data_IF_072969475617
#
_entry.id   IF_072969475617
#
_cell.length_a   1.000
_cell.length_b   1.000
_cell.length_c   1.000
_cell.angle_alpha   90.00
_cell.angle_beta   90.00
_cell.angle_gamma   90.00
#
_symmetry.space_group_name_H-M   'P 1'
#
loop_
_entity.id
_entity.type
_entity.pdbx_description
1 polymer ?
#
# COMPACT_ATOMS: atom_id res chain seq x y z
N UNK A 1 20.16 -15.65 31.39
CA UNK A 1 18.50 -14.83 31.20
C UNK A 1 18.26 -14.70 29.59
N UNK A 2 17.64 -15.33 29.08
CA UNK A 2 17.06 -15.01 27.49
C UNK A 2 16.10 -13.78 28.10
N UNK A 3 16.44 -12.68 27.43
CA UNK A 3 15.67 -11.85 27.78
C UNK A 3 14.72 -12.20 26.70
N UNK A 4 13.23 -12.42 27.32
CA UNK A 4 12.00 -12.87 26.06
C UNK A 4 11.89 -11.44 25.28
N UNK A 5 12.07 -10.78 24.43
CA UNK A 5 11.48 -9.63 23.89
C UNK A 5 9.97 -9.59 23.78
N UNK A 6 8.93 -9.17 24.55
CA UNK A 6 7.74 -8.89 24.22
C UNK A 6 7.52 -8.35 23.01
N UNK A 7 6.62 -8.92 22.24
CA UNK A 7 6.33 -8.30 20.97
C UNK A 7 4.95 -7.11 21.77
N UNK A 8 5.35 -6.21 21.23
CA UNK A 8 4.42 -4.97 21.27
C UNK A 8 3.69 -4.72 20.19
N UNK A 9 4.13 -4.63 18.92
CA UNK A 9 3.65 -4.05 18.09
C UNK A 9 3.94 -4.47 16.17
N UNK A 10 2.82 -4.92 16.01
CA UNK A 10 3.12 -5.69 14.61
C UNK A 10 2.46 -4.52 13.38
N UNK A 11 3.73 -4.99 12.31
CA UNK A 11 3.38 -3.85 11.33
C UNK A 11 3.73 -4.08 9.93
N UNK A 12 2.33 -3.64 9.05
CA UNK A 12 1.88 -4.40 7.70
C UNK A 12 1.88 -3.10 7.15
N UNK A 13 2.76 -4.38 5.62
CA UNK A 13 2.39 -3.08 4.54
C UNK A 13 0.84 -3.48 4.17
N UNK A 14 0.46 -2.40 3.31
CA UNK A 14 -1.03 -1.96 3.01
C UNK A 14 -1.21 -3.30 1.77
N UNK A 15 -0.39 -2.34 0.25
CA UNK A 15 -1.17 -3.15 -0.67
C UNK A 15 -1.00 -4.37 -1.22
N UNK A 16 -1.47 -5.36 -0.69
CA UNK A 16 -1.11 -6.52 -1.50
C UNK A 16 -0.85 -7.69 0.24
N UNK A 17 -0.59 -6.86 1.19
CA UNK A 17 -0.55 -7.83 2.49
C UNK A 17 -2.00 -7.57 3.45
N UNK A 18 -2.11 -6.16 3.70
CA UNK A 18 -2.88 -6.00 4.30
C UNK A 18 -4.41 -5.64 3.72
N UNK A 19 -4.45 -5.18 2.81
CA UNK A 19 -5.48 -4.87 1.45
C UNK A 19 -5.40 -5.61 0.20
N UNK A 20 -6.37 -6.41 -0.26
CA UNK A 20 -6.64 -6.27 -1.46
C UNK A 20 -6.78 -5.13 -2.34
N UNK A 21 -5.66 -4.44 -3.03
CA UNK A 21 -6.18 -3.63 -3.46
C UNK A 21 -5.93 -3.52 -5.38
N UNK A 22 -5.37 -4.85 -5.60
CA UNK A 22 -5.14 -5.23 -7.31
C UNK A 22 -6.63 -5.25 -7.85
N UNK A 23 -7.82 -5.09 -7.64
CA UNK A 23 -9.12 -4.99 -8.12
C UNK A 23 -8.76 -3.73 -8.73
N UNK A 24 -8.88 -2.64 -8.13
CA UNK A 24 -9.06 -1.73 -7.78
C UNK A 24 -7.45 -0.61 -8.91
N UNK A 25 -6.60 -1.07 -8.55
CA UNK A 25 -5.35 -0.82 -9.25
C UNK A 25 -5.27 -1.60 -10.86
N UNK A 26 -5.72 -2.72 -10.99
CA UNK A 26 -6.12 -3.27 -12.07
C UNK A 26 -6.86 -2.26 -13.44
N UNK A 27 -8.20 -1.59 -12.38
CA UNK A 27 -8.87 -1.36 -13.05
C UNK A 27 -8.28 0.44 -13.66
N UNK A 28 -7.19 0.93 -12.59
CA UNK A 28 -6.78 1.97 -13.17
C UNK A 28 -6.23 2.28 -14.19
N UNK A 29 -5.19 1.15 -14.17
CA UNK A 29 -4.07 0.79 -15.21
C UNK A 29 -4.86 0.55 -16.31
N UNK A 30 -5.97 -0.33 -16.86
CA UNK A 30 -6.98 -0.31 -17.66
C UNK A 30 -7.39 0.93 -18.27
N UNK A 31 -8.30 1.79 -17.29
CA UNK A 31 -8.22 3.34 -17.76
C UNK A 31 -7.28 4.13 -18.41
N UNK A 32 -6.18 3.78 -17.36
CA UNK A 32 -4.74 4.25 -18.44
C UNK A 32 -4.47 4.59 -19.32
N UNK A 33 -4.11 2.52 -19.76
CA UNK A 33 -4.40 2.38 -20.95
C UNK A 33 -5.26 2.42 -22.25
N UNK A 34 -6.44 2.58 -21.59
CA UNK A 34 -7.65 3.67 -22.97
C UNK A 34 -7.24 4.96 -23.46
N UNK A 35 -6.85 5.80 -22.28
CA UNK A 35 -6.85 7.26 -22.64
C UNK A 35 -5.45 7.15 -23.41
N UNK A 36 -4.35 6.54 -23.31
CA UNK A 36 -2.84 6.07 -24.25
C UNK A 36 -3.32 5.21 -25.39
N UNK A 37 -4.58 4.94 -25.43
CA UNK A 37 -5.16 4.18 -27.08
C UNK A 37 -4.52 3.11 -27.12
N UNK A 38 -3.82 2.33 -25.65
CA UNK A 38 -3.14 1.27 -26.15
C UNK A 38 -4.47 0.13 -25.67
N UNK A 39 -3.92 -1.67 -25.81
CA UNK A 39 -5.22 -2.48 -25.44
C UNK A 39 -5.27 -3.16 -23.95
N UNK A 40 -6.36 -2.98 -23.01
CA UNK A 40 -6.19 -3.31 -21.76
C UNK A 40 -5.77 -4.77 -21.46
N UNK A 41 -5.32 -4.82 -20.46
CA UNK A 41 -4.68 -6.37 -19.96
C UNK A 41 -5.59 -6.93 -19.17
N UNK A 42 -5.66 -8.10 -19.04
CA UNK A 42 -6.48 -8.98 -18.53
C UNK A 42 -6.00 -8.70 -16.58
N UNK A 43 -7.23 -8.79 -15.34
CA UNK A 43 -6.85 -8.53 -13.94
C UNK A 43 -5.22 -9.33 -13.24
N UNK A 44 -5.93 -10.94 -13.99
CA UNK A 44 -4.46 -11.65 -13.54
C UNK A 44 -3.12 -11.64 -13.96
N UNK A 45 -3.31 -10.75 -15.13
CA UNK A 45 -2.09 -10.65 -15.88
C UNK A 45 -1.17 -9.58 -15.46
N UNK A 46 -2.11 -8.16 -14.79
CA UNK A 46 -1.52 -7.39 -14.32
C UNK A 46 -1.33 -7.72 -12.62
N UNK A 47 -1.93 -8.40 -11.68
CA UNK A 47 -1.79 -8.67 -10.30
C UNK A 47 -0.38 -9.26 -10.22
N UNK A 48 0.52 -9.99 -10.47
CA UNK A 48 2.24 -9.77 -10.35
C UNK A 48 2.70 -8.60 -10.31
N UNK A 49 2.25 -7.34 -10.45
CA UNK A 49 2.67 -6.24 -11.09
C UNK A 49 2.44 -5.12 -9.72
N UNK A 50 1.24 -5.61 -9.08
CA UNK A 50 0.48 -4.81 -7.87
C UNK A 50 1.46 -4.57 -7.15
N UNK A 51 2.43 -5.63 -6.33
CA UNK A 51 3.08 -5.38 -5.33
C UNK A 51 4.80 -4.80 -5.71
N UNK A 52 4.87 -4.27 -7.24
CA UNK A 52 5.37 -3.60 -7.22
C UNK A 52 5.12 -2.47 -7.64
N UNK A 53 4.32 -1.55 -7.13
CA UNK A 53 3.17 -0.31 -7.43
C UNK A 53 3.38 -0.21 -8.75
N UNK A 54 3.48 0.96 -8.68
CA UNK A 54 3.10 1.95 -10.51
C UNK A 54 4.67 2.02 -11.38
N UNK A 55 5.71 1.17 -10.34
CA UNK A 55 6.93 1.37 -11.39
C UNK A 55 6.84 -0.26 -12.19
N UNK A 56 6.14 -1.69 -11.36
CA UNK A 56 5.95 -2.39 -11.97
C UNK A 56 4.82 -2.14 -12.54
N UNK A 57 3.79 -1.76 -12.67
CA UNK A 57 2.36 -1.80 -13.35
C UNK A 57 2.92 -1.35 -14.72
N UNK A 58 3.91 0.14 -14.56
CA UNK A 58 3.38 1.24 -15.52
C UNK A 58 4.84 0.51 -16.59
N UNK A 59 5.87 -0.49 -15.80
CA UNK A 59 6.93 -1.29 -16.57
C UNK A 59 5.79 -2.26 -17.86
N UNK A 60 5.12 -3.17 -16.96
CA UNK A 60 4.36 -4.04 -17.76
C UNK A 60 3.41 -3.46 -18.41
N UNK A 61 2.97 -2.46 -18.48
CA UNK A 61 1.48 -1.97 -19.35
C UNK A 61 2.18 -1.63 -20.66
N UNK A 62 3.35 -0.39 -20.30
CA UNK A 62 3.96 0.53 -21.35
C UNK A 62 5.48 0.03 -21.74
N UNK A 63 5.91 -0.55 -21.06
CA UNK A 63 7.84 -0.93 -20.79
C UNK A 63 8.46 -0.36 -20.47
N UNK A 64 8.02 0.61 -19.47
CA UNK A 64 8.91 2.12 -19.12
C UNK A 64 9.53 1.43 -17.90
N UNK A 65 10.83 2.13 -17.75
CA UNK A 65 11.33 2.50 -16.50
C UNK A 65 11.35 3.52 -15.50
N UNK A 66 11.63 4.24 -14.45
CA UNK A 66 11.62 5.03 -13.67
C UNK A 66 12.47 6.04 -14.09
N UNK A 67 13.38 5.97 -15.06
CA UNK A 67 14.18 6.85 -15.65
C UNK A 67 13.55 7.22 -17.30
N UNK A 68 12.82 6.54 -17.40
CA UNK A 68 12.44 7.61 -18.71
C UNK A 68 11.91 8.55 -18.75
N UNK A 69 11.94 9.43 -20.03
CA UNK A 69 11.20 10.73 -19.80
C UNK A 69 9.61 10.91 -19.26
N UNK A 70 8.85 9.66 -19.74
CA UNK A 70 7.43 10.05 -19.79
C UNK A 70 6.75 9.18 -18.91
N UNK A 71 7.79 8.25 -18.01
CA UNK A 71 7.33 7.75 -16.77
C UNK A 71 6.98 8.63 -15.25
N UNK A 72 7.47 9.82 -15.39
CA UNK A 72 6.90 10.87 -14.18
C UNK A 72 5.03 10.93 -14.43
N UNK A 73 4.87 11.30 -16.14
CA UNK A 73 4.16 11.68 -16.15
C UNK A 73 2.97 10.96 -16.57
N UNK A 74 3.03 9.87 -16.97
CA UNK A 74 2.04 8.34 -16.33
C UNK A 74 1.87 8.21 -15.16
N UNK A 75 2.87 8.24 -14.47
CA UNK A 75 2.48 8.35 -13.15
C UNK A 75 1.65 8.80 -12.12
N UNK A 76 1.80 10.03 -12.60
CA UNK A 76 1.27 11.09 -12.29
C UNK A 76 -0.55 10.90 -12.34
N UNK A 77 -0.73 10.88 -14.04
CA UNK A 77 -2.17 10.38 -14.45
C UNK A 77 -2.53 8.78 -13.88
N UNK A 78 -1.93 8.10 -13.69
CA UNK A 78 -2.18 6.82 -12.71
C UNK A 78 -2.91 7.00 -11.04
N UNK A 79 -2.24 8.17 -10.93
CA UNK A 79 -2.58 8.42 -9.48
C UNK A 79 -3.85 8.98 -9.40
N UNK A 80 -3.70 10.07 -10.55
CA UNK A 80 -5.50 10.82 -10.34
C UNK A 80 -6.06 10.20 -10.54
N UNK A 81 -6.19 8.97 -11.83
CA UNK A 81 -7.39 8.08 -12.03
C UNK A 81 -7.73 7.53 -10.25
N UNK A 82 -6.39 6.67 -10.17
CA UNK A 82 -6.74 5.75 -9.16
C UNK A 82 -7.38 6.68 -8.32
N UNK A 83 -6.79 7.52 -7.45
CA UNK A 83 -8.05 8.90 -6.52
C UNK A 83 -9.16 8.81 -6.82
N UNK A 84 -9.52 9.08 -7.71
CA UNK A 84 -11.52 8.99 -8.30
C UNK A 84 -12.21 7.77 -7.96
N UNK A 85 -11.18 6.37 -7.77
CA UNK A 85 -11.75 5.60 -7.85
C UNK A 85 -10.89 4.50 -6.49
N UNK A 86 -10.89 5.15 -6.04
CA UNK A 86 -10.19 4.37 -4.58
C UNK A 86 -11.65 3.58 -3.45
N UNK A 87 -10.79 2.65 -3.30
CA UNK A 87 -11.51 1.69 -2.40
C UNK A 87 -13.11 1.02 -3.29
N UNK A 88 -12.99 1.13 -4.15
CA UNK A 88 -14.44 0.77 -4.82
C UNK A 88 -14.66 -0.78 -4.67
N UNK A 89 -13.34 -1.50 -5.07
CA UNK A 89 -13.08 -3.01 -4.78
C UNK A 89 -12.51 -3.62 -3.81
N UNK A 90 -11.60 -2.39 -3.57
CA UNK A 90 -10.73 -3.09 -2.33
C UNK A 90 -11.17 -3.28 -0.99
N UNK A 91 -10.80 -4.23 -0.33
CA UNK A 91 -11.16 -5.04 0.81
C UNK A 91 -9.74 -5.70 1.71
N UNK A 92 -9.93 -6.08 3.18
CA UNK A 92 -9.09 -6.90 3.52
C UNK A 92 -8.91 -8.18 3.06
N UNK A 93 -7.67 -8.76 3.19
CA UNK A 93 -7.76 -10.34 2.59
C UNK A 93 -8.28 -10.95 3.93
N UNK A 94 -9.04 -12.55 3.29
CA UNK A 94 -9.60 -12.66 4.42
C UNK A 94 -9.00 -13.54 5.51
N UNK A 95 -9.63 -13.35 6.38
CA UNK A 95 -9.14 -13.64 7.81
C UNK A 95 -8.28 -12.57 8.17
N UNK A 96 -7.97 -11.56 7.54
CA UNK A 96 -6.96 -10.48 8.10
C UNK A 96 -8.12 -9.36 9.31
N UNK A 97 -8.89 -9.65 9.06
CA UNK A 97 -9.93 -8.86 10.20
C UNK A 97 -9.94 -9.27 11.56
N UNK A 98 -9.78 -10.87 11.28
CA UNK A 98 -9.74 -11.67 12.53
C UNK A 98 -8.42 -11.72 12.90
N UNK A 99 -7.16 -11.72 12.19
CA UNK A 99 -5.96 -11.40 12.77
C UNK A 99 -5.73 -10.36 13.38
N UNK A 100 -6.47 -8.78 13.07
CA UNK A 100 -6.32 -7.61 13.85
C UNK A 100 -6.95 -7.87 14.93
N UNK A 101 -8.50 -8.06 15.11
CA UNK A 101 -9.08 -8.78 16.70
C UNK A 101 -8.11 -9.35 17.05
N UNK A 102 -7.69 -10.28 16.84
CA UNK A 102 -6.68 -11.48 17.70
C UNK A 102 -5.87 -10.39 18.17
N UNK A 103 -4.98 -9.73 17.38
CA UNK A 103 -3.70 -8.79 17.76
C UNK A 103 -4.08 -7.68 19.04
N UNK A 104 -5.18 -7.37 18.97
CA UNK A 104 -6.04 -5.97 19.41
C UNK A 104 -6.38 -6.63 20.93
N UNK A 105 -6.87 -8.14 20.64
CA UNK A 105 -7.19 -9.17 21.92
C UNK A 105 -6.25 -9.19 22.45
N UNK A 106 -5.02 -9.09 22.51
CA UNK A 106 -3.41 -9.51 22.92
C UNK A 106 -2.84 -8.29 23.69
N UNK A 107 -3.94 -7.23 23.45
CA UNK A 107 -3.06 -5.86 24.27
C UNK A 107 -1.89 -5.56 23.04
N UNK A 108 -2.02 -5.72 21.90
CA UNK A 108 -0.87 -5.70 21.11
C UNK A 108 -1.34 -4.34 20.03
N UNK A 109 -0.42 -3.70 19.78
CA UNK A 109 -0.66 -2.47 18.69
C UNK A 109 -0.54 -3.23 17.29
N UNK A 110 -1.05 -1.94 16.29
CA UNK A 110 -0.18 -2.70 14.97
C UNK A 110 -0.56 -1.20 14.39
N UNK A 111 0.05 -1.25 13.24
CA UNK A 111 0.00 -0.36 12.16
C UNK A 111 0.72 -0.43 10.96
N UNK A 112 0.47 0.77 9.60
CA UNK A 112 0.95 0.06 8.50
C UNK A 112 2.15 0.71 8.20
N UNK A 113 2.86 0.51 7.07
CA UNK A 113 4.26 0.86 7.02
C UNK A 113 3.99 0.34 5.16
N UNK A 114 3.80 1.48 4.47
CA UNK A 114 3.63 1.50 2.80
C UNK A 114 4.46 2.73 2.33
N UNK A 115 4.64 2.01 0.91
CA UNK A 115 5.84 3.13 0.00
C UNK A 115 4.32 3.72 -1.07
N UNK A 116 3.03 3.62 -0.56
CA UNK A 116 1.67 4.27 -1.13
C UNK A 116 1.64 5.95 -0.67
N UNK A 117 1.81 6.85 -1.38
CA UNK A 117 1.19 8.46 -1.02
C UNK A 117 0.53 8.28 -0.06
N UNK A 118 0.61 9.29 0.50
CA UNK A 118 -0.47 9.83 2.18
C UNK A 118 -1.74 10.24 1.87
N UNK A 119 -1.82 10.96 0.33
CA UNK A 119 -3.39 11.39 -0.04
C UNK A 119 -3.87 10.04 -0.60
N UNK A 120 -3.53 9.31 -0.74
CA UNK A 120 -4.31 7.61 -1.41
C UNK A 120 -4.38 6.91 -0.25
N UNK A 121 -2.99 6.88 0.48
CA UNK A 121 -3.28 5.46 1.91
C UNK A 121 -4.05 5.86 3.03
N UNK A 122 -4.37 7.56 3.22
CA UNK A 122 -5.40 8.29 4.45
C UNK A 122 -6.79 7.84 3.90
N UNK A 123 -7.27 8.62 2.53
CA UNK A 123 -8.38 8.05 2.34
C UNK A 123 -8.89 6.60 2.48
N UNK A 124 -7.88 5.38 1.80
CA UNK A 124 -8.22 3.95 1.65
C UNK A 124 -8.48 3.46 3.00
N UNK A 125 -7.21 3.52 3.95
CA UNK A 125 -7.59 3.63 5.49
C UNK A 125 -9.09 3.64 6.07
N UNK A 126 -9.69 5.14 6.18
CA UNK A 126 -10.41 5.47 6.52
C UNK A 126 -12.13 5.22 5.97
N UNK A 127 -11.53 4.33 4.47
CA UNK A 127 -13.36 3.92 3.95
C UNK A 127 -13.08 2.35 4.44
N UNK A 128 -11.89 2.05 4.82
CA UNK A 128 -12.15 0.40 5.22
C UNK A 128 -12.50 0.67 6.89
N UNK A 129 -12.37 1.84 7.79
CA UNK A 129 -12.30 1.94 9.28
C UNK A 129 -11.33 0.86 9.73
N UNK A 130 -10.37 1.27 9.18
CA UNK A 130 -9.19 0.67 9.46
C UNK A 130 -7.99 1.78 10.14
N UNK A 131 -8.44 3.38 10.00
CA UNK A 131 -7.44 4.48 10.81
C UNK A 131 -7.36 4.45 12.14
N UNK A 132 -8.78 4.44 12.87
CA UNK A 132 -8.98 4.58 14.27
C UNK A 132 -8.37 3.23 14.99
N UNK A 133 -8.51 2.14 14.27
CA UNK A 133 -7.16 0.75 14.94
C UNK A 133 -6.27 0.56 14.97
N UNK A 134 -5.74 1.30 14.04
CA UNK A 134 -4.34 1.64 14.55
C UNK A 134 -3.53 2.13 15.02
N UNK A 135 -2.12 2.02 15.17
CA UNK A 135 -1.51 3.01 16.01
C UNK A 135 -0.59 4.03 15.62
N UNK A 136 -0.56 3.35 13.99
CA UNK A 136 0.29 4.49 13.31
C UNK A 136 -0.11 4.21 11.75
N UNK A 137 0.02 5.38 10.51
CA UNK A 137 0.39 5.13 9.36
C UNK A 137 1.42 5.67 8.88
N UNK A 138 2.78 5.30 8.24
CA UNK A 138 3.67 5.76 7.76
C UNK A 138 3.41 5.22 5.94
N UNK A 139 3.27 6.46 5.44
CA UNK A 139 2.97 6.37 4.11
C UNK A 139 4.55 6.69 3.21
N UNK A 140 4.33 6.27 2.31
CA UNK A 140 5.76 6.78 1.15
C UNK A 140 6.32 8.23 0.92
N UNK A 141 5.52 9.27 1.33
CA UNK A 141 6.39 10.64 1.87
C UNK A 141 6.10 11.10 2.71
N UNK A 142 6.18 9.97 3.83
CA UNK A 142 6.04 10.70 5.58
C UNK A 142 7.29 10.94 5.93
N UNK A 143 8.27 10.32 5.42
CA UNK A 143 9.59 10.54 5.22
C UNK A 143 10.87 11.19 3.61
N UNK A 144 11.83 11.16 4.23
CA UNK A 144 12.46 11.20 2.77
C UNK A 144 12.97 10.22 2.41
N UNK A 145 12.94 9.23 3.27
CA UNK A 145 13.18 7.88 2.69
C UNK A 145 11.97 6.57 2.83
N UNK A 146 12.13 5.71 1.68
CA UNK A 146 10.76 5.05 1.70
C UNK A 146 11.56 3.13 2.03
N UNK A 147 10.85 2.41 1.93
CA UNK A 147 11.29 0.93 1.98
C UNK A 147 11.64 0.91 0.43
N UNK A 148 13.00 -0.13 0.71
CA UNK A 148 13.70 -0.72 1.80
C UNK A 148 14.52 -0.02 2.56
N UNK A 149 14.35 0.84 2.92
CA UNK A 149 14.71 1.53 3.94
C UNK A 149 14.50 1.24 5.10
N UNK A 150 15.66 0.92 6.41
CA UNK A 150 14.17 0.69 7.30
C UNK A 150 14.19 1.88 8.19
N UNK A 151 14.17 3.35 7.89
CA UNK A 151 14.02 4.26 8.57
C UNK A 151 12.43 4.62 8.93
N UNK A 152 11.03 3.87 7.88
CA UNK A 152 9.96 4.17 8.03
C UNK A 152 9.75 3.23 9.13
N UNK A 153 10.53 1.74 8.95
CA UNK A 153 10.19 0.72 9.89
C UNK A 153 10.92 1.48 11.66
N UNK A 154 11.52 1.97 11.86
CA UNK A 154 12.29 2.57 13.05
C UNK A 154 10.93 3.73 13.37
N UNK A 155 10.62 4.60 12.38
CA UNK A 155 9.42 5.56 12.79
C UNK A 155 8.38 4.91 12.92
N UNK A 156 7.52 4.40 12.45
CA UNK A 156 6.54 3.23 13.04
C UNK A 156 6.47 2.69 14.01
N UNK A 157 7.64 2.24 14.69
CA UNK A 157 7.73 1.28 15.97
C UNK A 157 7.97 2.74 17.27
N UNK A 158 8.74 4.12 16.78
CA UNK A 158 8.08 4.60 17.71
C UNK A 158 6.83 5.92 18.18
N UNK A 159 6.26 5.58 16.34
CA UNK A 159 5.18 5.84 16.89
C UNK A 159 3.82 5.21 17.56
N UNK A 160 4.31 3.65 17.62
CA UNK A 160 3.42 3.00 18.39
C UNK A 160 3.84 2.65 19.67
N UNK A 161 4.50 3.61 20.02
CA UNK A 161 4.76 3.63 21.36
C UNK A 161 6.52 2.52 21.71
N UNK A 162 7.03 1.84 20.60
CA UNK A 162 8.10 0.52 20.98
C UNK A 162 9.25 1.85 20.75
N UNK A 163 10.34 1.02 21.58
CA UNK A 163 11.77 1.58 21.23
C UNK A 163 12.15 0.03 20.45
N UNK A 164 12.70 0.57 19.60
CA UNK A 164 12.92 -0.29 17.75
C UNK A 164 14.78 -0.90 17.81
#
# INVERSE_FOLDING_TARGET
MIHRLALKTVLFDLDGTLVDTAPDLSETLNKLLVRHQQPTRSPESIRPYVSHGTIGMLGFAFGLTKDDPEFAELRQEFLEIYETHLCYQSKLFDGMNAALDFIEMQNLSWGVVTNKPGFLTKPLMQQLSLDERCACIVSGDTLAQNKPDPAPMFYAAKLAGCEA
#
